data_IF_222704549068
#
_entry.id   IF_222704549068
#
_cell.length_a   1.000
_cell.length_b   1.000
_cell.length_c   1.000
_cell.angle_alpha   90.00
_cell.angle_beta   90.00
_cell.angle_gamma   90.00
#
_symmetry.space_group_name_H-M   'P 1'
#
loop_
_entity.id
_entity.type
_entity.pdbx_description
1 polymer ?
#
# COMPACT_ATOMS: atom_id res chain seq x y z
N UNK A 1 -13.83 -3.04 -28.32
CA UNK A 1 -12.38 -2.38 -28.53
C UNK A 1 -11.88 -2.78 -27.89
N UNK A 2 -10.39 -3.14 -28.77
CA UNK A 2 -9.19 -3.35 -27.95
C UNK A 2 -9.04 -2.86 -26.69
N UNK A 3 -8.65 -4.14 -25.47
CA UNK A 3 -8.12 -3.07 -24.13
C UNK A 3 -7.06 -2.12 -24.28
N UNK A 4 -7.06 -1.39 -24.27
CA UNK A 4 -5.89 -0.33 -23.79
C UNK A 4 -4.42 -1.11 -23.16
N UNK A 5 -3.09 -1.06 -23.32
CA UNK A 5 -2.19 -1.20 -21.99
C UNK A 5 -2.28 -0.27 -20.98
N UNK A 6 -1.58 -0.45 -20.08
CA UNK A 6 -1.20 0.63 -19.19
C UNK A 6 0.00 0.03 -18.20
N UNK A 7 0.58 1.54 -18.56
CA UNK A 7 2.23 1.63 -17.97
C UNK A 7 2.25 2.35 -16.74
N UNK A 8 3.41 1.79 -15.66
CA UNK A 8 3.92 2.33 -14.37
C UNK A 8 5.40 3.39 -14.99
N UNK A 9 4.77 4.92 -15.36
CA UNK A 9 5.30 5.69 -15.75
C UNK A 9 6.51 6.52 -14.69
N UNK A 10 5.76 6.32 -12.95
CA UNK A 10 6.27 7.37 -12.01
C UNK A 10 5.56 6.54 -10.28
N UNK A 11 6.85 6.66 -9.44
CA UNK A 11 6.56 6.14 -8.49
C UNK A 11 6.91 7.18 -7.62
N UNK A 12 6.46 6.64 -5.91
CA UNK A 12 6.32 7.62 -4.75
C UNK A 12 6.10 7.02 -3.97
N UNK A 13 6.97 7.70 -2.75
CA UNK A 13 6.52 6.75 -1.36
C UNK A 13 7.16 7.18 -0.08
N UNK A 14 6.29 7.53 0.76
CA UNK A 14 7.27 7.70 2.07
C UNK A 14 6.98 6.90 3.22
N UNK A 15 7.59 6.20 4.00
CA UNK A 15 7.03 5.23 4.90
C UNK A 15 8.43 5.05 6.17
N UNK A 16 8.09 4.01 6.95
CA UNK A 16 8.90 3.93 8.15
C UNK A 16 9.96 3.61 7.95
N UNK A 17 10.73 3.53 6.74
CA UNK A 17 12.02 2.85 6.37
C UNK A 17 12.56 4.08 5.19
N UNK A 18 11.97 4.83 4.79
CA UNK A 18 12.88 6.40 3.49
C UNK A 18 11.58 7.31 3.52
N UNK A 19 12.36 8.64 3.43
CA UNK A 19 10.98 9.53 2.99
C UNK A 19 11.14 9.72 1.17
N UNK A 20 11.52 8.96 0.63
CA UNK A 20 11.47 8.78 -0.61
C UNK A 20 11.65 7.27 -0.86
N UNK A 21 11.33 6.64 -2.28
CA UNK A 21 11.54 5.57 -3.36
C UNK A 21 13.11 5.32 -2.85
N UNK A 22 14.34 6.18 -2.83
CA UNK A 22 15.77 5.80 -3.08
C UNK A 22 15.64 5.23 -1.85
N UNK A 23 15.47 5.72 -0.46
CA UNK A 23 15.85 5.45 0.81
C UNK A 23 14.81 4.37 0.94
N UNK A 24 13.75 4.37 1.04
CA UNK A 24 13.26 2.95 0.89
C UNK A 24 13.77 1.70 0.28
N UNK A 25 14.17 1.73 -0.99
CA UNK A 25 14.69 0.45 -1.20
C UNK A 25 16.44 0.51 -0.77
N UNK A 26 16.67 1.23 -0.68
CA UNK A 26 17.74 0.85 0.08
C UNK A 26 17.96 -0.03 1.36
N UNK A 27 16.90 0.38 2.03
CA UNK A 27 16.22 0.33 3.21
C UNK A 27 15.90 -0.90 3.19
N UNK A 28 15.26 -1.78 2.39
CA UNK A 28 14.77 -2.84 1.46
C UNK A 28 15.89 -3.80 1.44
N UNK A 29 17.31 -3.25 0.95
CA UNK A 29 18.33 -4.16 0.84
C UNK A 29 19.03 -4.88 1.49
N UNK A 30 18.82 -3.47 2.76
CA UNK A 30 19.65 -4.04 4.09
C UNK A 30 19.46 -4.30 4.80
N UNK A 31 17.81 -4.50 4.32
CA UNK A 31 16.81 -5.22 5.32
C UNK A 31 16.70 -4.98 6.42
N UNK A 32 16.40 -3.49 6.38
CA UNK A 32 16.34 -2.64 7.90
C UNK A 32 14.82 -2.78 8.16
N UNK A 33 14.77 -2.68 9.25
CA UNK A 33 12.90 -2.66 10.27
C UNK A 33 13.23 -1.08 10.60
N UNK A 34 11.82 -0.61 10.27
CA UNK A 34 11.75 0.56 10.66
C UNK A 34 10.48 0.63 12.19
N UNK A 35 10.41 -0.48 12.49
CA UNK A 35 9.66 -0.90 13.60
C UNK A 35 10.17 0.02 14.95
N UNK A 36 9.55 0.76 15.85
CA UNK A 36 10.19 1.38 16.76
C UNK A 36 9.39 1.64 18.03
N UNK A 37 9.82 2.32 19.30
CA UNK A 37 9.01 2.52 20.57
C UNK A 37 7.76 4.10 19.34
N UNK A 38 6.63 3.71 19.92
CA UNK A 38 6.28 5.36 19.79
C UNK A 38 6.34 6.38 19.58
N UNK A 39 6.51 7.94 19.02
CA UNK A 39 7.44 8.94 19.38
C UNK A 39 6.61 9.99 18.99
N UNK A 40 5.28 9.83 18.68
CA UNK A 40 4.32 10.57 17.99
C UNK A 40 3.70 11.38 19.96
N UNK A 41 3.16 10.18 20.71
CA UNK A 41 2.25 10.79 21.92
C UNK A 41 3.08 9.42 23.08
N UNK A 42 2.64 9.72 24.05
CA UNK A 42 3.06 9.29 25.24
C UNK A 42 2.31 7.76 25.80
N UNK A 43 2.91 6.72 25.68
CA UNK A 43 2.33 5.68 25.37
C UNK A 43 2.22 4.80 27.08
N UNK A 44 2.35 5.69 27.83
CA UNK A 44 2.38 4.96 29.67
C UNK A 44 1.16 4.59 29.51
N UNK A 45 1.29 3.35 30.48
CA UNK A 45 0.23 2.63 30.95
C UNK A 45 -0.49 1.68 29.52
N UNK A 46 -0.31 2.01 27.96
CA UNK A 46 -0.64 1.31 27.14
C UNK A 46 0.05 -0.04 26.91
N UNK A 47 -0.80 -1.40 26.51
CA UNK A 47 -0.26 -2.46 25.96
C UNK A 47 0.60 -2.52 25.31
N UNK A 48 0.36 -1.92 24.18
CA UNK A 48 1.17 -1.61 22.49
C UNK A 48 2.03 -0.55 22.54
N UNK A 49 3.64 -0.62 22.94
CA UNK A 49 4.48 0.21 22.66
C UNK A 49 4.99 0.93 21.72
N UNK A 50 4.94 -0.30 20.50
CA UNK A 50 5.25 -0.18 19.03
C UNK A 50 4.89 0.26 17.98
N UNK A 51 5.20 0.57 16.67
CA UNK A 51 4.83 1.26 15.32
C UNK A 51 5.73 1.49 14.62
N UNK A 52 5.07 1.55 13.29
CA UNK A 52 6.15 2.24 12.32
C UNK A 52 5.97 3.41 11.55
N UNK A 53 6.44 4.56 12.35
CA UNK A 53 6.35 5.58 12.42
C UNK A 53 7.56 6.57 11.30
N UNK A 54 6.40 6.79 10.53
CA UNK A 54 7.46 8.32 9.44
C UNK A 54 8.40 8.88 10.69
N UNK A 55 9.99 8.51 10.86
CA UNK A 55 10.82 9.83 11.79
C UNK A 55 11.16 10.65 10.80
N UNK A 56 11.22 11.55 11.76
CA UNK A 56 11.96 12.65 11.54
C UNK A 56 11.38 13.81 10.31
N UNK A 57 10.23 13.31 10.66
CA UNK A 57 8.98 13.99 9.29
C UNK A 57 9.00 15.20 9.61
N UNK A 58 9.57 16.56 8.95
CA UNK A 58 8.93 17.91 8.56
C UNK A 58 8.51 18.30 7.30
N UNK A 59 7.27 18.19 7.37
CA UNK A 59 6.55 18.37 6.71
C UNK A 59 6.55 19.76 5.75
N UNK A 60 7.56 20.55 6.23
CA UNK A 60 7.63 21.97 5.69
C UNK A 60 8.84 22.06 4.52
N UNK A 61 9.42 20.72 4.78
CA UNK A 61 10.07 20.95 3.32
C UNK A 61 10.01 20.17 2.28
N UNK A 62 8.45 20.14 2.34
CA UNK A 62 7.99 19.53 1.08
C UNK A 62 6.61 20.59 0.54
N UNK A 63 6.00 21.13 1.62
CA UNK A 63 4.80 21.90 1.38
C UNK A 63 5.00 22.71 2.05
N UNK A 64 4.31 24.31 1.45
CA UNK A 64 4.25 25.24 2.27
C UNK A 64 3.67 24.89 3.57
N UNK A 65 4.21 26.16 4.61
CA UNK A 65 3.34 25.68 6.30
C UNK A 65 2.06 26.70 6.43
N UNK A 66 2.02 27.23 5.54
CA UNK A 66 0.04 27.57 5.99
C UNK A 66 -0.82 26.86 4.91
N UNK A 67 -0.21 26.01 4.29
CA UNK A 67 -1.32 25.15 3.23
C UNK A 67 -0.89 23.11 4.34
N UNK A 68 0.13 22.87 4.81
CA UNK A 68 0.55 22.04 5.53
C UNK A 68 -0.94 22.40 7.02
N UNK A 69 -0.99 23.16 7.52
CA UNK A 69 -1.76 23.31 8.66
C UNK A 69 -3.43 23.09 7.77
N UNK A 70 -3.42 23.20 7.10
CA UNK A 70 -4.79 23.04 6.39
C UNK A 70 -5.01 21.07 5.98
N UNK A 71 -4.13 20.49 6.18
CA UNK A 71 -3.85 19.14 5.97
C UNK A 71 -3.82 17.93 7.15
N UNK A 72 -4.80 16.90 7.60
CA UNK A 72 -3.96 15.98 8.49
C UNK A 72 -2.72 15.18 7.83
N UNK A 73 -2.22 14.65 8.70
CA UNK A 73 -0.96 13.71 8.44
C UNK A 73 -1.02 13.01 6.97
N UNK A 74 -2.58 12.31 7.18
CA UNK A 74 -2.14 11.36 5.92
C UNK A 74 -1.71 12.17 4.85
N UNK A 75 -2.82 13.28 4.57
CA UNK A 75 -3.41 14.05 3.63
C UNK A 75 -1.89 14.81 3.23
N UNK A 76 -0.94 15.06 3.91
CA UNK A 76 0.53 15.33 3.68
C UNK A 76 1.47 14.61 3.11
N UNK A 77 1.48 13.29 3.31
CA UNK A 77 1.86 11.92 3.15
C UNK A 77 1.74 11.87 1.39
N UNK A 78 -0.13 11.71 1.69
CA UNK A 78 -0.07 11.16 0.01
C UNK A 78 0.14 12.67 -0.61
N UNK A 79 0.36 13.60 -0.44
CA UNK A 79 0.87 14.45 -1.52
C UNK A 79 2.25 15.03 -1.75
N UNK A 80 3.33 14.14 -0.41
CA UNK A 80 4.49 14.34 -0.27
C UNK A 80 4.76 13.17 -1.53
N UNK A 81 4.61 11.56 -1.52
CA UNK A 81 4.57 10.52 -2.44
C UNK A 81 4.01 11.09 -3.92
N UNK A 82 2.76 11.90 -3.62
CA UNK A 82 2.53 12.11 -5.22
C UNK A 82 3.34 13.49 -6.25
N UNK A 83 4.01 13.92 -5.03
CA UNK A 83 5.07 15.09 -5.79
C UNK A 83 6.19 14.44 -6.16
N UNK A 84 6.54 12.97 -5.32
CA UNK A 84 7.91 12.61 -6.02
C UNK A 84 7.46 11.48 -7.24
N UNK A 85 6.08 10.90 -7.10
CA UNK A 85 5.64 10.26 -8.35
C UNK A 85 5.80 10.80 -9.75
N UNK A 86 5.37 11.88 -9.16
CA UNK A 86 4.78 13.05 -10.18
C UNK A 86 6.46 13.44 -11.18
N UNK A 87 7.26 14.08 -10.31
CA UNK A 87 8.63 14.61 -10.84
C UNK A 87 8.90 13.08 -11.60
N UNK A 88 8.78 11.76 -10.74
CA UNK A 88 9.65 10.97 -11.17
C UNK A 88 9.01 10.46 -12.70
N UNK A 89 7.99 10.69 -12.80
CA UNK A 89 7.10 10.36 -14.42
C UNK A 89 7.50 11.67 -15.62
N UNK A 90 7.81 12.24 -14.87
CA UNK A 90 8.65 13.47 -16.10
C UNK A 90 7.35 14.23 -16.78
N UNK A 91 6.23 14.06 -16.62
CA UNK A 91 4.97 14.48 -16.74
C UNK A 91 5.21 16.06 -16.98
N UNK A 92 4.04 16.76 -18.19
CA UNK A 92 4.24 18.06 -17.83
C UNK A 92 2.69 18.41 -18.20
N UNK A 93 2.14 18.68 -16.99
CA UNK A 93 0.63 18.81 -16.83
C UNK A 93 0.04 20.10 -17.59
N UNK A 94 0.65 20.81 -18.33
CA UNK A 94 0.35 21.45 -19.89
C UNK A 94 -0.37 20.57 -20.48
N UNK A 95 0.87 19.74 -21.28
CA UNK A 95 0.33 19.14 -22.16
C UNK A 95 -0.21 17.82 -21.83
N UNK A 96 -0.93 17.96 -20.83
CA UNK A 96 -1.98 16.75 -20.85
C UNK A 96 -3.65 17.34 -20.61
N UNK A 97 -3.98 16.29 -21.18
CA UNK A 97 -5.74 16.40 -21.34
C UNK A 97 -6.28 16.38 -19.97
N UNK A 98 -6.42 17.28 -19.36
CA UNK A 98 -7.17 17.76 -17.78
C UNK A 98 -8.05 17.09 -17.42
N UNK A 99 -9.11 16.40 -18.72
CA UNK A 99 -10.04 15.98 -17.99
C UNK A 99 -9.98 14.31 -18.50
N UNK A 100 -8.68 13.94 -19.07
CA UNK A 100 -8.30 12.33 -19.07
C UNK A 100 -7.45 12.20 -18.10
N UNK A 101 -7.22 13.20 -16.95
CA UNK A 101 -5.84 12.84 -16.37
C UNK A 101 -7.30 12.76 -14.71
N UNK A 102 -6.66 11.79 -14.21
CA UNK A 102 -7.22 12.04 -12.79
C UNK A 102 -6.58 11.34 -11.09
N UNK A 103 -7.19 10.95 -10.45
CA UNK A 103 -6.74 10.42 -9.10
C UNK A 103 -7.69 9.35 -8.58
N UNK A 104 -7.33 8.54 -7.89
CA UNK A 104 -7.71 7.59 -6.91
C UNK A 104 -6.99 6.92 -6.02
N UNK A 105 -7.01 7.95 -5.18
CA UNK A 105 -6.00 7.72 -4.01
C UNK A 105 -6.59 7.07 -2.54
N UNK A 106 -6.57 6.20 -1.97
CA UNK A 106 -6.98 5.48 -0.54
C UNK A 106 -6.78 5.88 0.52
N UNK A 107 -7.62 6.26 1.72
CA UNK A 107 -7.78 6.07 3.08
C UNK A 107 -8.66 5.17 3.31
N UNK A 108 -7.84 4.48 4.74
CA UNK A 108 -8.78 3.71 5.60
C UNK A 108 -9.54 4.42 6.14
N UNK A 109 -8.97 5.20 7.04
CA UNK A 109 -9.79 5.67 8.36
C UNK A 109 -9.61 7.25 8.16
N UNK A 110 -8.87 8.06 7.27
CA UNK A 110 -8.69 9.51 7.01
C UNK A 110 -8.02 10.29 8.16
N UNK A 111 -8.34 11.26 8.74
CA UNK A 111 -7.67 12.19 9.89
C UNK A 111 -8.27 11.96 10.79
N UNK A 112 -7.79 10.71 11.51
CA UNK A 112 -8.19 10.04 12.65
C UNK A 112 -6.91 10.94 13.82
N UNK A 113 -6.33 11.91 13.51
CA UNK A 113 -4.95 12.60 14.76
C UNK A 113 -6.28 13.76 14.38
N UNK A 114 -6.44 14.51 13.66
CA UNK A 114 -7.67 15.92 13.88
C UNK A 114 -8.72 15.35 14.39
N UNK A 115 -9.15 14.06 14.17
CA UNK A 115 -10.48 14.13 15.02
C UNK A 115 -10.44 14.44 16.60
N UNK A 116 -9.14 13.59 16.60
CA UNK A 116 -8.53 13.58 18.44
C UNK A 116 -8.71 14.44 18.65
N UNK A 117 -7.56 15.55 18.08
CA UNK A 117 -7.40 17.07 18.28
C UNK A 117 -8.27 17.86 18.61
N UNK A 118 -9.26 17.94 17.41
CA UNK A 118 -10.43 18.87 17.81
C UNK A 118 -11.49 18.35 18.66
N UNK A 119 -11.46 17.15 18.86
CA UNK A 119 -12.47 16.63 20.15
C UNK A 119 -12.09 17.34 21.33
N UNK A 120 -10.78 17.12 21.84
CA UNK A 120 -9.96 18.23 22.70
C UNK A 120 -10.35 19.51 23.04
N UNK A 121 -10.30 19.86 21.48
CA UNK A 121 -10.04 21.54 21.29
C UNK A 121 -11.55 21.84 22.00
N UNK A 122 -12.41 21.19 20.92
CA UNK A 122 -14.27 21.34 21.44
C UNK A 122 -14.32 21.11 23.20
N UNK A 123 -13.60 20.24 23.81
CA UNK A 123 -14.43 19.81 25.21
C UNK A 123 -13.89 21.09 25.81
N UNK A 124 -12.53 21.58 25.90
CA UNK A 124 -11.74 22.71 26.26
C UNK A 124 -12.63 23.81 25.92
N UNK A 125 -12.78 23.66 25.34
CA UNK A 125 -13.27 25.82 24.34
C UNK A 125 -14.62 26.02 23.34
N UNK A 126 -15.37 24.99 23.79
CA UNK A 126 -16.80 24.82 22.78
C UNK A 126 -16.46 24.14 21.65
N UNK A 127 -17.15 23.79 21.33
CA UNK A 127 -17.40 22.73 20.15
C UNK A 127 -17.56 23.57 18.88
N UNK A 128 -17.98 24.76 19.00
CA UNK A 128 -17.72 25.86 17.19
C UNK A 128 -16.53 26.41 17.68
N UNK A 129 -15.42 26.18 18.37
CA UNK A 129 -14.16 26.56 18.68
C UNK A 129 -13.05 25.32 17.68
N UNK A 130 -13.26 24.39 17.20
CA UNK A 130 -12.55 23.42 16.18
C UNK A 130 -11.85 24.58 15.25
N UNK A 131 -11.27 23.68 14.67
CA UNK A 131 -10.63 24.37 12.92
C UNK A 131 -11.68 24.09 12.20
N UNK A 132 -12.07 25.56 11.47
CA UNK A 132 -12.23 25.54 9.79
C UNK A 132 -12.25 25.12 9.34
N UNK A 133 -11.37 24.03 9.19
CA UNK A 133 -10.92 22.77 8.21
C UNK A 133 -10.77 21.31 9.23
N UNK A 134 -11.58 21.49 10.14
CA UNK A 134 -11.79 20.14 10.86
C UNK A 134 -11.91 19.11 9.55
N UNK A 135 -13.24 19.36 9.55
CA UNK A 135 -14.21 18.02 8.64
C UNK A 135 -13.11 18.08 7.14
N UNK A 136 -12.74 19.09 6.57
CA UNK A 136 -11.59 18.34 5.11
C UNK A 136 -10.34 17.89 5.95
N UNK A 137 -10.26 18.18 6.77
CA UNK A 137 -9.27 17.27 7.47
C UNK A 137 -9.20 15.98 7.75
N UNK A 138 -10.57 15.57 8.00
CA UNK A 138 -10.88 14.12 8.34
C UNK A 138 -11.36 13.17 7.55
N UNK A 139 -12.20 13.60 6.57
CA UNK A 139 -13.01 12.65 5.27
C UNK A 139 -11.43 12.03 4.50
N UNK A 140 -11.69 10.60 4.26
CA UNK A 140 -10.82 10.01 3.59
C UNK A 140 -10.58 10.59 2.01
N UNK A 141 -11.79 10.64 1.31
CA UNK A 141 -11.23 11.41 -0.06
C UNK A 141 -10.68 12.63 -0.28
N UNK A 142 -10.12 13.48 1.25
CA UNK A 142 -9.01 15.02 0.51
C UNK A 142 -8.20 14.47 0.06
N UNK A 143 -7.42 13.73 0.50
CA UNK A 143 -6.01 13.22 -0.05
C UNK A 143 -6.17 13.57 -1.57
N UNK A 144 -7.01 12.88 -2.19
CA UNK A 144 -7.18 12.53 -3.54
C UNK A 144 -7.60 13.92 -4.41
N UNK A 145 -8.63 14.37 -3.45
CA UNK A 145 -8.62 15.73 -3.40
C UNK A 145 -7.69 17.15 -3.75
N UNK A 146 -6.93 17.05 -2.55
CA UNK A 146 -5.56 17.69 -2.50
C UNK A 146 -4.81 17.71 -3.69
N UNK A 147 -4.53 16.32 -4.38
CA UNK A 147 -3.66 16.05 -4.90
C UNK A 147 -4.43 16.50 -6.45
N UNK A 148 -5.49 16.05 -6.82
CA UNK A 148 -6.22 16.77 -7.73
C UNK A 148 -5.97 18.20 -8.56
N UNK A 149 -6.47 18.99 -7.17
CA UNK A 149 -5.98 20.66 -7.13
C UNK A 149 -4.64 20.55 -7.29
N UNK A 150 -3.81 20.48 -6.99
CA UNK A 150 -2.30 20.23 -6.93
C UNK A 150 -1.83 20.35 -8.21
N UNK A 151 -2.20 19.53 -8.95
CA UNK A 151 -2.24 18.85 -10.35
C UNK A 151 -2.67 19.02 -11.43
N UNK A 152 -4.09 19.89 -11.06
CA UNK A 152 -5.29 20.04 -12.30
C UNK A 152 -5.66 19.11 -13.09
N UNK A 153 -6.00 17.91 -12.26
CA UNK A 153 -6.53 16.93 -12.69
C UNK A 153 -8.16 16.63 -12.36
N UNK A 154 -8.45 17.11 -13.77
CA UNK A 154 -10.13 17.27 -13.96
C UNK A 154 -11.21 15.83 -14.56
N UNK A 155 -10.34 15.08 -14.32
CA UNK A 155 -10.80 13.51 -14.28
C UNK A 155 -11.56 13.30 -13.74
N UNK A 156 -11.64 11.67 -13.49
CA UNK A 156 -12.07 10.82 -12.52
C UNK A 156 -11.20 11.29 -11.30
N UNK A 157 -11.97 11.25 -10.04
CA UNK A 157 -11.12 11.89 -8.59
C UNK A 157 -12.01 11.09 -7.39
N UNK A 158 -11.40 9.98 -6.36
CA UNK A 158 -12.14 9.16 -6.14
C UNK A 158 -11.46 8.63 -4.81
N UNK A 159 -11.88 8.16 -3.61
CA UNK A 159 -11.04 7.18 -3.04
C UNK A 159 -12.35 6.01 -2.29
N UNK A 160 -11.80 5.04 -2.72
CA UNK A 160 -11.59 3.49 -2.74
C UNK A 160 -11.80 3.45 -0.97
N UNK A 161 -12.50 3.38 -0.20
CA UNK A 161 -12.53 2.87 1.33
C UNK A 161 -12.55 1.46 1.55
N UNK A 162 -11.65 0.79 1.10
CA UNK A 162 -11.85 -0.88 1.51
C UNK A 162 -10.59 -1.36 2.57
N UNK A 163 -10.97 -0.98 3.53
CA UNK A 163 -9.53 -0.96 4.60
C UNK A 163 -8.22 -0.91 3.95
N UNK A 164 -7.55 -2.25 5.05
CA UNK A 164 -6.42 -2.56 4.03
C UNK A 164 -5.87 -2.95 2.46
N UNK A 165 -7.01 -3.18 1.73
CA UNK A 165 -7.02 -3.39 0.34
C UNK A 165 -7.22 -2.27 -0.35
N UNK A 166 -7.24 -1.04 0.11
CA UNK A 166 -7.76 0.44 -0.19
C UNK A 166 -6.84 0.76 -1.07
N UNK A 167 -5.43 0.83 -1.12
CA UNK A 167 -4.72 1.14 -2.04
C UNK A 167 -4.23 0.31 -3.01
N UNK A 168 -4.44 -1.08 -3.05
CA UNK A 168 -4.43 -1.93 -3.91
C UNK A 168 -5.78 -1.80 -5.37
N UNK A 169 -7.15 -1.55 -4.58
CA UNK A 169 -7.99 -1.28 -5.26
C UNK A 169 -8.13 0.13 -6.31
N UNK A 170 -7.18 1.12 -5.35
CA UNK A 170 -6.99 2.26 -5.84
C UNK A 170 -6.55 2.24 -6.86
N UNK A 171 -5.33 1.40 -7.33
CA UNK A 171 -4.79 1.12 -8.12
C UNK A 171 -5.10 0.37 -9.06
N UNK A 172 -5.84 -0.53 -8.87
CA UNK A 172 -6.85 -1.37 -10.34
C UNK A 172 -8.13 -0.78 -10.30
N UNK A 173 -8.84 0.12 -10.05
CA UNK A 173 -9.68 0.83 -10.42
C UNK A 173 -9.23 1.86 -11.54
N UNK A 174 -8.28 2.49 -10.98
CA UNK A 174 -7.40 3.48 -11.59
C UNK A 174 -6.71 2.85 -13.37
N UNK A 175 -6.13 1.66 -13.21
CA UNK A 175 -5.90 0.76 -14.36
C UNK A 175 -7.32 0.55 -15.32
N UNK A 176 -8.67 -0.03 -14.18
CA UNK A 176 -9.47 -0.09 -15.37
C UNK A 176 -10.11 0.99 -15.88
N UNK A 177 -9.72 2.14 -15.64
CA UNK A 177 -9.97 3.27 -16.07
C UNK A 177 -9.05 3.83 -17.36
N UNK A 178 -7.69 3.57 -17.19
CA UNK A 178 -7.49 3.89 -18.51
C UNK A 178 -7.34 2.70 -19.48
N UNK A 179 -7.56 1.37 -18.91
CA UNK A 179 -7.58 0.64 -19.96
C UNK A 179 -8.84 0.28 -20.99
N UNK A 180 -10.19 0.49 -20.53
CA UNK A 180 -11.08 0.78 -20.82
C UNK A 180 -11.37 1.96 -21.40
N UNK A 181 -10.11 3.08 -21.84
CA UNK A 181 -10.50 3.77 -22.59
C UNK A 181 -11.13 5.63 -21.69
N UNK A 182 -11.44 5.43 -20.17
CA UNK A 182 -12.32 6.78 -19.45
C UNK A 182 -10.70 7.64 -19.14
N UNK A 183 -10.08 7.32 -18.99
CA UNK A 183 -8.71 7.97 -18.51
C UNK A 183 -7.38 7.73 -19.55
N UNK A 184 -6.64 9.11 -19.34
CA UNK A 184 -5.41 8.42 -20.52
C UNK A 184 -4.09 8.30 -19.52
N UNK A 185 -4.24 8.83 -17.90
CA UNK A 185 -3.09 9.31 -17.00
C UNK A 185 -3.74 9.09 -15.81
N UNK A 186 -3.25 8.08 -14.87
CA UNK A 186 -3.87 8.56 -13.32
C UNK A 186 -2.51 8.52 -11.82
N UNK A 187 -3.25 9.22 -11.10
CA UNK A 187 -2.47 9.32 -9.77
C UNK A 187 -2.95 8.27 -9.12
N UNK A 188 -2.39 7.22 -8.55
CA UNK A 188 -3.21 6.54 -8.12
C UNK A 188 -2.45 5.80 -6.79
N UNK A 189 -3.09 5.45 -5.52
CA UNK A 189 -2.09 4.31 -4.55
C UNK A 189 -3.10 4.28 -3.20
N UNK A 190 -1.99 5.15 -2.20
CA UNK A 190 -2.94 4.95 -0.72
C UNK A 190 -1.96 5.61 0.48
N UNK A 191 -2.59 6.10 1.16
CA UNK A 191 -1.94 7.42 2.03
C UNK A 191 -2.45 6.96 3.49
N UNK A 192 -2.23 6.86 4.70
CA UNK A 192 -2.66 6.46 6.27
C UNK A 192 -1.60 7.08 7.17
N UNK A 193 -2.12 7.62 8.25
CA UNK A 193 -1.62 8.47 9.45
C UNK A 193 -2.01 7.75 10.76
N UNK A 194 -2.23 6.76 11.30
CA UNK A 194 -3.79 6.29 11.80
C UNK A 194 -2.88 6.13 13.63
N UNK A 195 -0.96 6.13 13.42
CA UNK A 195 -0.55 5.91 14.72
C UNK A 195 -0.99 7.37 15.79
N UNK A 196 -2.30 6.90 16.68
CA UNK A 196 -2.95 8.17 16.96
C UNK A 196 -3.22 6.90 18.57
N UNK A 197 -3.47 7.78 19.42
CA UNK A 197 -4.15 7.02 20.66
C UNK A 197 -4.70 6.66 20.66
N UNK A 198 -6.11 6.95 19.87
CA UNK A 198 -7.29 6.20 19.80
C UNK A 198 -7.07 5.11 18.32
N UNK A 199 -6.43 5.25 17.73
CA UNK A 199 -6.31 4.04 16.36
C UNK A 199 -5.13 3.18 17.34
N UNK A 200 -4.24 3.43 17.94
CA UNK A 200 -3.33 2.06 18.57
C UNK A 200 -4.21 1.54 19.73
N UNK A 201 -5.35 2.15 20.88
CA UNK A 201 -6.36 1.85 21.60
C UNK A 201 -7.31 1.13 20.76
N UNK A 202 -7.90 1.42 20.16
CA UNK A 202 -9.12 0.78 19.25
C UNK A 202 -8.02 -0.88 18.91
N UNK A 203 -7.45 -0.55 18.18
CA UNK A 203 -6.86 -2.05 17.89
C UNK A 203 -6.50 -3.04 18.96
N UNK A 204 -6.34 -2.33 19.55
CA UNK A 204 -5.31 -3.40 20.91
C UNK A 204 -7.05 -3.43 21.28
N UNK A 205 -7.38 -3.16 21.26
CA UNK A 205 -9.00 -3.06 22.42
C UNK A 205 -9.42 -4.91 21.35
N UNK A 206 -9.42 -4.29 19.89
CA UNK A 206 -9.55 -5.84 18.86
C UNK A 206 -8.50 -6.89 19.33
N UNK A 207 -7.89 -7.15 19.98
CA UNK A 207 -6.51 -7.74 19.96
C UNK A 207 -5.92 -7.95 18.70
N UNK A 208 -5.85 -6.98 17.80
CA UNK A 208 -5.63 -7.57 16.45
C UNK A 208 -3.85 -6.69 16.74
N UNK A 209 -3.10 -6.04 17.35
CA UNK A 209 -1.95 -5.22 17.74
C UNK A 209 -1.49 -6.51 18.16
N UNK A 210 0.50 -6.87 17.49
CA UNK A 210 1.46 -7.09 18.66
C UNK A 210 1.38 -6.68 19.29
N UNK A 211 1.68 -7.38 20.98
CA UNK A 211 2.06 -7.14 22.30
C UNK A 211 3.47 -6.98 22.67
N UNK A 212 4.39 -7.20 21.62
CA UNK A 212 5.57 -7.31 21.46
C UNK A 212 6.83 -6.03 21.84
N UNK A 213 7.74 -6.45 22.51
CA UNK A 213 8.03 -5.16 23.15
C UNK A 213 9.80 -4.96 22.55
N UNK A 214 10.14 -6.38 21.81
CA UNK A 214 11.10 -6.18 20.81
C UNK A 214 10.75 -5.90 19.51
N UNK A 215 11.17 -4.57 18.93
CA UNK A 215 10.46 -4.22 17.16
C UNK A 215 11.11 -5.08 16.58
N UNK A 216 12.30 -6.27 16.95
CA UNK A 216 12.89 -7.35 15.63
C UNK A 216 11.72 -8.35 15.86
N UNK A 217 10.65 -8.21 16.95
CA UNK A 217 9.79 -9.48 17.19
C UNK A 217 8.57 -8.94 17.51
N UNK A 218 8.10 -8.05 16.54
CA UNK A 218 6.70 -7.11 16.77
C UNK A 218 5.83 -7.91 15.74
N UNK A 219 6.53 -7.34 14.05
CA UNK A 219 5.98 -7.88 13.05
C UNK A 219 7.06 -8.87 12.08
N UNK A 220 6.36 -10.02 12.51
CA UNK A 220 6.97 -11.17 11.55
C UNK A 220 6.17 -12.25 11.22
N UNK A 221 5.99 -11.87 10.09
CA UNK A 221 5.15 -12.52 8.63
C UNK A 221 5.12 -13.79 8.89
N UNK A 222 4.69 -14.57 8.73
CA UNK A 222 3.90 -16.28 8.84
C UNK A 222 5.35 -17.26 9.64
N UNK A 223 6.07 -16.12 10.54
CA UNK A 223 6.42 -16.75 11.66
C UNK A 223 5.31 -17.48 12.75
N UNK A 224 5.66 -18.58 13.31
CA UNK A 224 5.04 -19.29 13.74
C UNK A 224 4.54 -18.71 15.45
N UNK A 225 5.76 -17.60 16.14
CA UNK A 225 5.00 -17.20 16.80
C UNK A 225 4.39 -15.44 16.68
N UNK A 226 4.34 -15.38 15.50
CA UNK A 226 3.33 -14.31 15.07
C UNK A 226 1.76 -13.86 16.05
N UNK A 227 1.88 -12.90 17.00
CA UNK A 227 0.93 -12.98 17.39
C UNK A 227 0.01 -11.17 17.33
N UNK A 228 0.04 -10.70 16.03
CA UNK A 228 -0.92 -9.32 15.64
C UNK A 228 0.31 -8.89 14.53
N UNK A 229 -0.52 -7.79 13.93
CA UNK A 229 0.33 -6.77 13.31
C UNK A 229 0.92 -5.65 14.36
N UNK A 230 2.00 -5.12 13.55
CA UNK A 230 2.24 -3.68 13.95
C UNK A 230 1.64 -2.71 12.77
N UNK A 231 0.87 -1.15 13.72
CA UNK A 231 0.91 -0.51 13.13
C UNK A 231 1.33 0.48 12.15
N UNK A 232 1.42 0.76 11.26
CA UNK A 232 2.25 1.88 10.32
C UNK A 232 1.83 2.93 9.89
N UNK A 233 2.39 3.32 9.04
CA UNK A 233 1.63 4.89 8.76
C UNK A 233 2.97 5.65 7.59
N UNK A 234 2.45 5.93 6.01
CA UNK A 234 3.00 6.68 5.10
C UNK A 234 1.69 6.46 3.96
N UNK A 235 2.75 6.56 2.52
CA UNK A 235 1.76 6.33 1.77
C UNK A 235 2.94 6.12 0.29
N UNK A 236 1.85 5.10 -0.67
CA UNK A 236 2.59 4.84 -1.79
C UNK A 236 1.85 5.11 -3.22
N UNK A 237 2.55 5.82 -4.18
CA UNK A 237 1.58 6.39 -5.12
C UNK A 237 2.42 5.70 -6.37
N UNK A 238 1.74 5.39 -7.31
CA UNK A 238 1.96 5.23 -9.06
C UNK A 238 1.50 6.53 -9.94
N UNK A 239 2.04 6.88 -10.80
CA UNK A 239 1.65 7.58 -12.28
C UNK A 239 1.26 6.10 -13.04
N UNK A 240 -0.28 5.37 -13.76
CA UNK A 240 -0.41 4.97 -13.91
C UNK A 240 -0.77 5.33 -15.40
N UNK A 241 -0.54 4.92 -16.85
CA UNK A 241 -0.23 5.77 -17.59
C UNK A 241 -0.90 4.90 -19.11
N UNK A 242 -1.43 5.31 -19.94
CA UNK A 242 -1.98 4.55 -21.14
C UNK A 242 -0.69 4.01 -22.62
N UNK A 243 -0.64 3.63 -22.32
CA UNK A 243 0.95 2.82 -23.34
C UNK A 243 1.77 3.85 -24.63
N UNK A 244 0.76 4.23 -25.12
CA UNK A 244 1.10 4.99 -26.78
C UNK A 244 0.85 6.34 -26.18
N UNK A 245 0.07 6.78 -25.26
CA UNK A 245 0.19 8.04 -24.22
C UNK A 245 1.91 8.41 -24.07
N UNK A 246 2.16 7.21 -23.23
CA UNK A 246 3.84 7.20 -22.27
C UNK A 246 4.73 7.47 -23.61
N UNK A 247 4.64 6.58 -25.03
CA UNK A 247 5.57 6.05 -25.80
C UNK A 247 5.83 7.49 -26.20
N UNK A 248 4.81 8.18 -26.95
CA UNK A 248 4.65 9.43 -27.32
C UNK A 248 5.45 10.59 -27.19
N UNK A 249 5.41 10.42 -25.66
CA UNK A 249 6.55 11.68 -24.73
C UNK A 249 7.81 10.93 -23.91
N UNK A 250 8.00 9.97 -24.37
CA UNK A 250 9.35 9.15 -24.35
C UNK A 250 9.37 9.15 -22.83
N UNK A 251 8.55 8.73 -22.29
CA UNK A 251 8.45 8.34 -20.89
C UNK A 251 8.96 7.13 -20.40
N UNK A 252 10.01 7.38 -19.40
CA UNK A 252 10.57 6.09 -18.48
C UNK A 252 9.32 5.01 -18.51
N UNK A 253 9.34 3.44 -18.62
CA UNK A 253 8.43 2.75 -18.08
C UNK A 253 9.00 1.82 -16.93
N UNK A 254 8.23 1.85 -15.92
CA UNK A 254 8.89 0.62 -15.12
C UNK A 254 8.75 -0.56 -15.39
N UNK A 255 7.12 -0.67 -15.59
CA UNK A 255 6.87 -2.11 -15.68
C UNK A 255 5.34 -1.70 -16.02
N UNK A 256 4.87 -3.13 -16.89
CA UNK A 256 2.85 -3.02 -17.36
C UNK A 256 2.12 -3.54 -16.28
N UNK A 257 1.18 -2.63 -15.96
CA UNK A 257 0.15 -3.55 -15.02
C UNK A 257 -0.93 -3.93 -16.06
N UNK A 258 -0.96 -5.45 -15.65
CA UNK A 258 -1.26 -6.19 -16.43
C UNK A 258 -3.02 -7.14 -15.98
N UNK A 259 -3.27 -7.06 -15.01
CA UNK A 259 -4.40 -7.81 -14.08
C UNK A 259 -4.38 -7.07 -12.94
N UNK A 260 -6.25 -6.59 -12.66
CA UNK A 260 -6.52 -6.79 -11.20
C UNK A 260 -7.99 -7.79 -10.88
N UNK A 261 -7.88 -8.25 -9.82
CA UNK A 261 -8.62 -8.97 -9.20
C UNK A 261 -8.86 -9.04 -8.16
N UNK A 262 -10.60 -9.06 -7.70
CA UNK A 262 -11.39 -8.64 -6.75
C UNK A 262 -12.09 -9.52 -6.39
N UNK A 263 -12.45 -9.41 -4.89
CA UNK A 263 -13.58 -10.71 -4.13
C UNK A 263 -13.70 -10.02 -2.74
N UNK A 264 -14.66 -10.46 -2.33
CA UNK A 264 -15.70 -10.06 -1.00
C UNK A 264 -15.96 -11.60 -0.19
N UNK A 265 -15.15 -11.72 1.22
CA UNK A 265 -15.23 -12.96 1.56
C UNK A 265 -16.47 -13.34 2.31
N UNK A 266 -17.34 -11.81 2.15
CA UNK A 266 -18.49 -11.98 2.99
C UNK A 266 -18.87 -13.21 4.00
N UNK A 267 -17.96 -13.15 5.00
CA UNK A 267 -17.78 -13.64 6.09
C UNK A 267 -17.93 -13.48 7.33
N UNK A 268 -17.42 -12.62 7.76
CA UNK A 268 -17.47 -12.08 9.32
C UNK A 268 -16.51 -10.37 9.00
N UNK A 269 -16.94 -9.52 9.76
CA UNK A 269 -16.57 -7.84 9.71
C UNK A 269 -14.96 -8.12 9.83
N UNK A 270 -14.44 -9.02 10.49
CA UNK A 270 -12.70 -8.65 10.44
C UNK A 270 -11.76 -9.60 10.45
N UNK A 271 -12.68 -11.26 10.56
CA UNK A 271 -12.12 -12.59 10.10
C UNK A 271 -11.95 -12.49 8.91
N UNK A 272 -11.31 -13.53 7.78
CA UNK A 272 -11.04 -13.63 7.03
C UNK A 272 -11.90 -15.39 6.62
N UNK A 273 -12.65 -15.42 5.58
CA UNK A 273 -13.34 -16.25 5.20
C UNK A 273 -12.23 -17.91 5.40
N UNK A 274 -12.01 -19.08 5.95
CA UNK A 274 -11.56 -20.19 6.00
C UNK A 274 -11.36 -20.72 5.10
N UNK A 275 -9.90 -21.60 4.88
CA UNK A 275 -9.21 -21.62 3.70
C UNK A 275 -8.91 -21.16 2.72
N UNK A 276 -8.76 -19.08 3.21
CA UNK A 276 -8.34 -18.18 2.47
C UNK A 276 -9.30 -18.06 0.78
N UNK A 277 -10.29 -18.70 0.52
CA UNK A 277 -10.96 -18.65 -0.15
C UNK A 277 -11.61 -17.10 -1.13
N UNK A 278 -11.37 -16.01 -0.24
CA UNK A 278 -11.47 -14.70 -0.98
C UNK A 278 -10.50 -14.01 -1.39
N UNK A 279 -9.20 -14.60 -0.70
CA UNK A 279 -8.61 -13.88 -1.06
C UNK A 279 -7.76 -14.86 -2.58
N UNK A 280 -8.13 -16.59 -2.82
CA UNK A 280 -7.34 -17.17 -3.85
C UNK A 280 -8.64 -16.78 -5.13
N UNK A 281 -10.06 -16.05 -4.99
CA UNK A 281 -10.72 -15.64 -5.87
C UNK A 281 -10.04 -14.21 -6.21
N UNK A 282 -9.73 -13.02 -5.92
CA UNK A 282 -8.94 -12.36 -5.94
C UNK A 282 -7.76 -12.51 -6.72
N UNK A 283 -6.93 -13.41 -6.46
CA UNK A 283 -5.77 -13.82 -7.26
C UNK A 283 -6.13 -14.66 -8.52
N UNK A 284 -7.00 -15.23 -8.46
CA UNK A 284 -7.60 -15.86 -9.61
C UNK A 284 -8.59 -14.93 -10.71
N UNK A 285 -8.74 -13.98 -10.28
CA UNK A 285 -9.83 -13.04 -11.11
C UNK A 285 -8.68 -12.09 -12.03
N UNK A 286 -7.53 -12.09 -10.48
CA UNK A 286 -6.54 -11.22 -10.94
C UNK A 286 -5.67 -11.72 -12.59
N UNK A 287 -5.49 -13.22 -12.68
CA UNK A 287 -5.15 -13.95 -13.24
C UNK A 287 -5.87 -13.72 -14.95
N UNK A 288 -6.90 -14.21 -14.53
CA UNK A 288 -7.97 -14.11 -15.73
C UNK A 288 -7.97 -12.74 -16.39
N UNK A 289 -7.96 -11.88 -15.47
CA UNK A 289 -7.92 -10.59 -16.29
C UNK A 289 -6.81 -10.58 -16.86
N UNK A 290 -5.77 -10.76 -16.39
CA UNK A 290 -4.45 -10.82 -17.11
C UNK A 290 -4.38 -11.42 -18.66
N UNK A 291 -5.75 -12.67 -18.39
CA UNK A 291 -4.70 -13.93 -19.29
C UNK A 291 -3.95 -14.31 -19.82
N UNK A 292 -3.47 -15.16 -18.62
CA UNK A 292 -1.97 -15.43 -17.85
C UNK A 292 -2.13 -16.33 -17.03
N UNK A 293 -1.36 -17.90 -16.88
CA UNK A 293 -1.50 -19.02 -16.55
C UNK A 293 -0.73 -18.38 -15.19
N UNK A 294 -0.83 -19.35 -14.45
CA UNK A 294 -0.63 -19.23 -12.88
C UNK A 294 0.44 -19.38 -12.07
N UNK A 295 1.37 -20.17 -13.26
CA UNK A 295 2.68 -20.74 -13.49
C UNK A 295 3.82 -19.70 -13.76
N UNK A 296 3.33 -18.64 -14.80
CA UNK A 296 4.28 -17.65 -14.57
C UNK A 296 4.69 -16.46 -13.70
N UNK A 297 3.98 -16.62 -12.70
CA UNK A 297 4.18 -15.63 -11.71
C UNK A 297 5.29 -16.00 -10.73
N UNK A 298 6.57 -15.10 -10.72
CA UNK A 298 7.80 -15.55 -10.24
C UNK A 298 7.61 -15.16 -8.94
N UNK A 299 7.24 -14.11 -8.15
CA UNK A 299 6.95 -13.46 -7.16
C UNK A 299 5.73 -12.91 -6.51
N UNK A 300 5.49 -13.24 -5.59
CA UNK A 300 3.81 -12.86 -4.57
C UNK A 300 4.16 -11.80 -3.50
N UNK A 301 3.82 -10.52 -3.33
CA UNK A 301 4.36 -9.51 -2.54
C UNK A 301 3.08 -9.88 -1.56
N UNK A 302 3.14 -10.45 -0.67
CA UNK A 302 1.87 -10.85 0.56
C UNK A 302 1.22 -9.76 1.07
N UNK A 303 -0.29 -9.72 1.48
CA UNK A 303 -0.77 -9.10 2.40
C UNK A 303 0.30 -9.53 3.80
N UNK A 304 0.13 -10.67 4.25
CA UNK A 304 1.51 -11.52 5.43
C UNK A 304 1.75 -10.35 6.31
N UNK A 305 0.44 -9.82 7.45
CA UNK A 305 -0.01 -8.82 8.62
C UNK A 305 0.88 -9.73 9.96
N UNK A 306 1.27 -10.59 9.95
CA UNK A 306 2.01 -11.11 11.11
C UNK A 306 0.58 -11.32 12.26
N UNK A 307 -0.33 -11.55 11.59
CA UNK A 307 -1.55 -12.34 12.47
C UNK A 307 -1.81 -13.35 12.23
N UNK A 308 -1.84 -14.15 13.19
CA UNK A 308 -2.00 -15.88 13.09
C UNK A 308 -3.20 -16.69 11.90
N UNK A 309 -4.55 -15.58 11.84
CA UNK A 309 -5.36 -15.98 10.91
C UNK A 309 -5.05 -15.68 9.29
N UNK A 310 -4.73 -14.01 9.32
CA UNK A 310 -4.70 -14.07 7.88
C UNK A 310 -3.74 -14.68 7.11
N UNK A 311 -2.06 -15.21 7.70
CA UNK A 311 -0.86 -15.56 7.24
C UNK A 311 -1.11 -16.90 6.96
N UNK A 312 -1.81 -17.73 7.83
CA UNK A 312 -2.68 -18.97 7.53
C UNK A 312 -2.99 -19.24 6.31
N UNK A 313 -4.72 -18.10 6.20
CA UNK A 313 -5.60 -18.36 5.09
C UNK A 313 -4.54 -17.42 4.19
N UNK A 314 -4.00 -16.57 3.81
CA UNK A 314 -3.08 -16.38 2.55
C UNK A 314 -1.98 -17.35 1.90
N UNK A 315 -1.31 -18.32 3.04
CA UNK A 315 -0.73 -19.37 2.33
C UNK A 315 -1.44 -20.25 1.90
N UNK A 316 -3.12 -21.00 2.18
CA UNK A 316 -3.89 -21.31 1.85
C UNK A 316 -4.27 -21.02 0.58
N UNK A 317 -4.76 -19.94 -0.10
CA UNK A 317 -5.40 -19.68 -0.93
C UNK A 317 -3.93 -19.20 -1.96
N UNK A 318 -2.87 -19.14 -1.48
CA UNK A 318 -1.88 -19.43 -2.16
C UNK A 318 -1.65 -20.58 -2.87
N UNK A 319 -1.73 -22.03 -2.23
CA UNK A 319 -1.48 -22.76 -2.20
C UNK A 319 -2.91 -23.40 -3.34
N UNK A 320 -3.67 -22.91 -2.87
CA UNK A 320 -5.01 -23.08 -4.08
C UNK A 320 -5.28 -22.79 -5.50
N UNK A 321 -4.99 -21.64 -5.39
CA UNK A 321 -4.93 -20.98 -6.93
C UNK A 321 -3.13 -21.38 -7.56
N UNK A 322 -2.19 -21.61 -6.87
CA UNK A 322 -1.24 -21.99 -7.43
C UNK A 322 -0.80 -23.49 -7.41
N UNK A 323 -1.34 -23.94 -7.01
CA UNK A 323 -0.96 -25.95 -6.97
C UNK A 323 0.85 -25.90 -6.60
N UNK A 324 1.15 -27.21 -7.38
CA UNK A 324 2.57 -27.12 -7.22
C UNK A 324 3.21 -26.26 -7.45
N UNK A 325 3.05 -24.98 -8.00
CA UNK A 325 3.75 -24.21 -8.26
C UNK A 325 3.86 -23.14 -7.03
N UNK A 326 3.13 -23.00 -6.20
CA UNK A 326 3.54 -22.06 -4.84
C UNK A 326 4.45 -22.39 -4.33
N UNK A 327 5.17 -23.59 -4.44
CA UNK A 327 6.36 -24.05 -3.95
C UNK A 327 7.45 -23.94 -4.57
N UNK A 328 7.62 -23.13 -5.84
CA UNK A 328 8.28 -22.62 -6.39
C UNK A 328 8.60 -21.16 -6.39
N UNK A 329 7.56 -20.48 -6.72
CA UNK A 329 7.68 -19.11 -6.37
C UNK A 329 7.94 -18.74 -5.12
N UNK A 330 8.55 -17.16 -5.00
CA UNK A 330 8.68 -16.62 -3.58
C UNK A 330 7.34 -16.21 -3.64
N UNK A 331 7.45 -15.72 -1.72
CA UNK A 331 6.25 -15.48 -1.55
C UNK A 331 7.35 -14.30 -0.22
N UNK A 332 6.55 -12.93 -0.11
CA UNK A 332 7.43 -12.37 1.32
C UNK A 332 6.64 -11.66 1.38
N UNK A 333 6.21 -11.21 2.77
CA UNK A 333 5.68 -9.79 2.91
C UNK A 333 6.73 -8.50 3.76
N UNK A 334 6.45 -7.73 3.26
CA UNK A 334 7.46 -6.44 3.54
C UNK A 334 7.43 -5.41 4.69
N UNK A 335 6.07 -5.97 5.46
CA UNK A 335 5.77 -5.37 6.59
C UNK A 335 6.18 -6.01 7.88
N UNK A 336 7.27 -7.01 7.53
CA UNK A 336 8.49 -6.59 8.20
C UNK A 336 9.23 -5.75 8.88
N UNK A 337 9.35 -5.10 7.40
CA UNK A 337 10.15 -3.80 7.49
C UNK A 337 9.48 -2.22 7.99
N UNK A 338 8.45 -2.01 7.65
CA UNK A 338 6.92 -1.34 7.34
C UNK A 338 6.28 -0.99 8.88
N UNK A 339 5.69 -2.32 9.07
CA UNK A 339 4.33 -2.47 9.65
C UNK A 339 3.40 -2.51 8.60
N UNK A 340 2.28 -2.52 9.36
CA UNK A 340 1.03 -2.66 8.24
C UNK A 340 0.09 -1.16 8.40
N UNK A 341 0.53 -0.08 7.04
CA UNK A 341 0.27 0.74 7.11
C UNK A 341 -1.40 1.02 6.64
N UNK A 342 -2.39 -0.03 6.76
CA UNK A 342 -3.47 0.32 6.30
C UNK A 342 -3.83 0.80 4.77
N UNK A 343 -4.71 1.82 5.10
CA UNK A 343 -4.84 2.14 3.45
C UNK A 343 -3.51 2.35 2.83
N UNK A 344 -2.92 2.18 3.05
CA UNK A 344 -1.56 2.86 2.44
C UNK A 344 -0.67 1.72 2.11
N UNK A 345 -0.70 0.36 2.86
CA UNK A 345 -0.32 -0.32 2.50
C UNK A 345 -0.11 -1.11 1.08
N UNK A 346 -1.69 -0.83 0.51
CA UNK A 346 -1.28 -1.78 -1.29
C UNK A 346 -0.61 -0.45 -1.73
N UNK A 347 -0.69 0.59 -1.83
CA UNK A 347 0.38 1.74 -2.68
C UNK A 347 1.92 1.46 -2.18
N UNK A 348 2.42 1.32 -1.13
CA UNK A 348 3.53 1.22 -0.62
C UNK A 348 3.89 -0.40 -1.54
N UNK A 349 3.70 -1.36 -1.12
CA UNK A 349 3.84 -2.70 -1.51
C UNK A 349 4.04 -2.70 -3.13
N UNK A 350 2.70 -1.87 -4.12
CA UNK A 350 3.06 -1.82 -5.35
C UNK A 350 3.82 -1.06 -5.48
N UNK A 351 4.78 -0.17 -5.08
CA UNK A 351 5.60 0.97 -5.60
C UNK A 351 6.53 -0.21 -5.33
N UNK A 352 6.65 -0.92 -3.90
CA UNK A 352 8.09 -1.66 -3.86
C UNK A 352 8.24 -3.27 -5.23
N UNK A 353 6.89 -3.93 -5.34
CA UNK A 353 6.93 -4.87 -6.55
C UNK A 353 7.18 -4.29 -7.92
N UNK A 354 7.19 -3.31 -8.29
CA UNK A 354 7.57 -2.30 -9.05
C UNK A 354 8.83 -2.57 -9.21
N UNK A 355 9.46 -2.14 -7.89
CA UNK A 355 11.28 -2.02 -7.98
C UNK A 355 11.36 -3.27 -7.63
N UNK A 356 10.98 -4.45 -7.01
CA UNK A 356 11.37 -5.69 -7.34
C UNK A 356 11.99 -6.33 -8.86
N UNK A 357 10.69 -5.89 -9.53
CA UNK A 357 11.12 -6.18 -11.57
C UNK A 357 12.28 -5.50 -11.69
N UNK A 358 12.00 -4.03 -11.52
CA UNK A 358 13.09 -3.08 -11.94
C UNK A 358 14.76 -3.44 -11.23
N UNK A 359 14.63 -4.08 -10.52
CA UNK A 359 16.07 -4.89 -9.41
C UNK A 359 16.36 -6.08 -9.75
N UNK A 360 15.25 -6.94 -10.28
CA UNK A 360 15.81 -8.38 -10.11
C UNK A 360 15.71 -8.83 -8.93
N UNK A 361 14.88 -8.02 -7.69
CA UNK A 361 15.30 -8.53 -6.63
C UNK A 361 14.31 -8.95 -5.48
N UNK A 362 14.09 -9.88 -5.14
CA UNK A 362 12.49 -10.68 -3.65
C UNK A 362 13.05 -9.56 -2.69
N UNK A 363 11.92 -8.55 -2.29
CA UNK A 363 12.59 -8.59 -0.81
C UNK A 363 12.34 -9.23 0.16
N UNK A 364 12.74 -9.39 1.43
CA UNK A 364 12.77 -10.65 2.20
C UNK A 364 11.55 -9.80 3.07
N UNK A 365 10.79 -11.15 3.98
CA UNK A 365 10.51 -11.60 5.11
C UNK A 365 11.33 -11.45 5.92
N UNK A 366 11.40 -9.74 6.96
CA UNK A 366 12.02 -9.59 7.86
C UNK A 366 12.08 -10.14 9.05
N UNK A 367 13.21 -10.65 10.67
CA UNK A 367 12.34 -10.78 11.69
C UNK A 367 12.06 -12.43 11.81
N UNK A 368 11.76 -13.54 10.61
CA UNK A 368 10.92 -14.84 10.70
C UNK A 368 12.61 -15.67 11.45
N UNK A 369 11.94 -16.07 12.02
CA UNK A 369 13.08 -17.00 13.08
C UNK A 369 12.31 -18.74 13.43
N UNK A 370 11.53 -18.31 13.82
CA UNK A 370 10.54 -20.22 13.82
C UNK A 370 9.23 -20.28 12.94
N UNK A 371 10.14 -21.80 12.26
CA UNK A 371 9.19 -21.97 10.99
C UNK A 371 7.71 -22.24 11.64
N UNK A 372 6.94 -21.90 10.48
CA UNK A 372 5.02 -22.54 11.31
C UNK A 372 5.33 -23.89 10.16
N UNK A 373 4.88 -24.58 10.23
CA UNK A 373 4.14 -26.00 9.61
C UNK A 373 3.51 -25.48 8.53
N UNK A 374 2.49 -25.04 9.12
CA UNK A 374 1.04 -24.23 8.40
C UNK A 374 1.50 -23.26 7.47
N UNK A 375 2.49 -22.39 7.37
CA UNK A 375 2.72 -21.53 6.43
C UNK A 375 4.26 -21.74 5.54
N UNK A 376 3.92 -23.16 5.47
CA UNK A 376 5.37 -23.44 4.84
C UNK A 376 5.72 -23.60 2.96
N UNK A 377 5.43 -22.39 2.54
CA UNK A 377 5.58 -21.29 1.45
C UNK A 377 6.80 -20.60 1.12
N UNK A 378 7.77 -20.90 0.25
CA UNK A 378 9.19 -19.74 0.29
C UNK A 378 8.95 -18.60 1.01
N UNK A 379 8.86 -18.19 2.00
CA UNK A 379 8.71 -17.03 2.25
C UNK A 379 9.48 -15.93 1.98
N UNK A 380 10.97 -16.13 1.88
CA UNK A 380 12.04 -15.76 1.33
C UNK A 380 12.60 -14.87 3.01
N UNK A 381 12.72 -15.53 3.81
CA UNK A 381 13.35 -15.45 5.07
C UNK A 381 15.04 -14.59 5.38
N UNK A 382 14.39 -13.03 5.59
CA UNK A 382 15.29 -12.23 6.73
C UNK A 382 16.37 -11.61 5.18
N UNK A 383 16.90 -12.38 4.27
CA UNK A 383 17.54 -11.85 3.18
C UNK A 383 17.31 -12.19 2.04
N UNK A 384 16.99 -10.89 1.48
CA UNK A 384 16.50 -10.84 -0.26
C UNK A 384 17.04 -11.81 -1.49
N UNK A 385 16.48 -11.61 -2.25
CA UNK A 385 16.70 -13.16 -3.44
C UNK A 385 17.67 -12.07 -4.33
N UNK A 386 18.42 -12.20 -5.16
CA UNK A 386 18.40 -11.79 -7.00
C UNK A 386 17.54 -13.25 -8.04
N UNK A 387 16.83 -12.53 -8.03
CA UNK A 387 16.01 -13.58 -9.79
C UNK A 387 15.61 -12.94 -10.50
N UNK A 388 15.65 -13.01 -11.68
CA UNK A 388 15.15 -12.82 -13.35
C UNK A 388 13.39 -12.38 -12.35
N UNK A 389 12.81 -11.16 -12.44
CA UNK A 389 11.49 -11.60 -12.55
C UNK A 389 10.97 -11.01 -13.44
N UNK A 390 9.99 -11.79 -14.39
CA UNK A 390 8.71 -11.32 -15.28
C UNK A 390 7.62 -11.03 -15.09
N UNK A 391 6.95 -11.48 -14.00
CA UNK A 391 5.62 -11.23 -13.45
C UNK A 391 5.47 -11.32 -11.58
N UNK A 392 5.05 -10.35 -11.22
CA UNK A 392 4.68 -9.75 -10.06
C UNK A 392 3.59 -9.88 -9.28
N UNK A 393 2.72 -10.23 -8.02
CA UNK A 393 1.70 -10.07 -8.09
C UNK A 393 2.10 -9.33 -6.46
N UNK A 394 1.04 -8.28 -5.94
CA UNK A 394 0.77 -8.01 -4.83
C UNK A 394 -0.88 -8.40 -4.61
N UNK A 395 -0.64 -8.94 -3.04
CA UNK A 395 -2.16 -9.19 -2.87
C UNK A 395 -2.62 -8.41 -1.44
N UNK A 396 -3.68 -8.15 -0.93
CA UNK A 396 -4.04 -6.76 0.06
C UNK A 396 -5.38 -7.77 0.28
N UNK A 397 -5.80 -7.82 1.61
CA UNK A 397 -7.01 -8.15 2.65
C UNK A 397 -7.20 -7.73 3.79
N UNK A 398 -8.12 -7.18 3.32
CA UNK A 398 -8.67 -6.12 4.09
C UNK A 398 -9.59 -6.34 5.55
N UNK A 399 -10.27 -6.16 6.23
CA UNK A 399 -11.20 -5.86 6.94
C UNK A 399 -12.68 -5.83 6.25
N UNK A 400 -14.06 -6.42 6.71
CA UNK A 400 -14.90 -6.25 5.90
C UNK A 400 -15.08 -7.77 4.79
N UNK A 401 -13.79 -8.25 4.86
CA UNK A 401 -13.63 -9.71 3.91
C UNK A 401 -13.33 -8.54 2.53
N UNK A 402 -12.81 -7.56 2.18
CA UNK A 402 -12.24 -7.27 1.14
C UNK A 402 -10.82 -7.60 0.35
N UNK A 403 -10.90 -8.02 -0.28
CA UNK A 403 -9.81 -8.94 -1.41
C UNK A 403 -9.42 -8.12 -2.24
N UNK A 404 -8.19 -7.84 -2.95
CA UNK A 404 -7.67 -7.31 -4.01
C UNK A 404 -6.42 -7.97 -4.25
N UNK A 405 -6.14 -8.05 -5.50
CA UNK A 405 -4.53 -8.60 -6.02
C UNK A 405 -4.26 -7.87 -7.35
N UNK A 406 -3.36 -7.53 -7.69
CA UNK A 406 -2.68 -7.01 -8.61
C UNK A 406 -1.21 -7.50 -9.56
N UNK A 407 -1.05 -7.65 -10.65
CA UNK A 407 -0.14 -8.07 -11.33
C UNK A 407 0.62 -6.84 -12.07
N UNK A 408 1.89 -6.86 -11.88
CA UNK A 408 2.75 -6.13 -13.00
C UNK A 408 3.44 -6.94 -13.30
N UNK A 409 4.26 -6.41 -14.55
CA UNK A 409 5.18 -7.30 -15.66
C UNK A 409 6.01 -6.64 -15.97
N UNK A 410 7.01 -7.50 -16.13
CA UNK A 410 8.23 -6.83 -17.11
C UNK A 410 8.18 -5.84 -18.42
N UNK A 411 8.25 -5.21 -18.69
CA UNK A 411 8.23 -4.29 -19.69
C UNK A 411 8.89 -4.49 -20.81
N UNK A 412 8.92 -5.04 -22.09
CA UNK A 412 10.11 -5.10 -22.99
C UNK A 412 9.30 -4.33 -24.08
N UNK A 413 10.61 -3.27 -24.66
CA UNK A 413 10.47 -2.34 -25.11
C UNK A 413 11.09 -2.68 -26.90
N UNK A 414 11.13 -4.16 -26.92
CA UNK A 414 11.55 -4.92 -28.09
C UNK A 414 13.20 -4.66 -28.65
N UNK A 415 14.14 -4.32 -27.43
CA UNK A 415 14.92 -4.02 -28.03
C UNK A 415 15.90 -5.13 -27.32
N UNK A 416 15.52 -6.52 -27.18
CA UNK A 416 16.52 -7.69 -26.88
C UNK A 416 16.89 -8.45 -28.46
#
# INVERSE_FOLDING_TARGET
MTKRRVVVTGIGTINPIGHNVEETWKSIEEGKCGIAPISLFDTKGMKVTLAGEVKDFDVTKYIDKKEAKKMDRFIQMGMIASKEAMLDSGLDINNIDSHRFGVIVSSGIGGLGSIEKNYQTGEKRGLDRVSPFFIPMTISNLAAGHIAIAYHAQGLCTCPVTACAGGTNAIGDAFRNIRDGYQDVMIAGGCEASVTPLGIGGFTSMKALSDATDPNRASIPFDKERNGFVMGEGAGILILEELEHALKRGAHIYGEMTGYGVSCDAHHITAPLPNGEGGAYAMQNALDDAGISYDVIDYINAHGTSTHLNDLCETEAIKSVFKEHAYKLAVSSTKGHTGHCLGAAGGIEAVLSVLALKHNFIPPTLNYQVKDEECDLNVVPNIGVNKDLHYVMSNSLGFGGHNASIIFKEYDNGTK
#
